data_IF_717569437296
#
_entry.id   IF_717569437296
#
_cell.length_a   1.000
_cell.length_b   1.000
_cell.length_c   1.000
_cell.angle_alpha   90.00
_cell.angle_beta   90.00
_cell.angle_gamma   90.00
#
_symmetry.space_group_name_H-M   'P 1'
#
loop_
_entity.id
_entity.type
_entity.pdbx_description
1 polymer ?
#
# COMPACT_ATOMS: atom_id res chain seq x y z
N UNK A 1 10.29 -19.48 22.73
CA UNK A 1 11.06 -18.07 21.92
C UNK A 1 10.75 -18.13 20.77
N UNK A 2 9.61 -16.74 19.73
CA UNK A 2 10.05 -16.83 18.38
C UNK A 2 11.11 -17.05 17.64
N UNK A 3 11.80 -17.44 17.08
CA UNK A 3 13.10 -17.18 16.41
C UNK A 3 13.07 -15.67 15.24
N UNK A 4 14.06 -15.35 16.08
CA UNK A 4 14.26 -13.83 15.62
C UNK A 4 13.71 -14.31 13.27
N UNK A 5 13.16 -12.96 12.71
CA UNK A 5 12.84 -12.82 11.45
C UNK A 5 14.12 -13.13 10.74
N UNK A 6 14.58 -13.58 9.45
CA UNK A 6 15.35 -13.03 8.36
C UNK A 6 14.91 -12.48 7.43
N UNK A 7 13.60 -12.04 7.38
CA UNK A 7 12.73 -10.97 6.45
C UNK A 7 11.37 -10.48 7.64
N UNK A 8 11.48 -9.47 7.13
CA UNK A 8 10.14 -8.73 7.34
C UNK A 8 9.78 -8.04 6.22
N UNK A 9 8.36 -8.47 5.79
CA UNK A 9 7.51 -7.99 4.80
C UNK A 9 6.67 -6.63 5.64
N UNK A 10 6.73 -5.61 5.27
CA UNK A 10 5.46 -4.55 5.28
C UNK A 10 4.45 -4.17 4.02
N UNK A 11 3.14 -3.80 4.88
CA UNK A 11 2.34 -3.06 3.55
C UNK A 11 2.83 -1.79 3.27
N UNK A 12 2.15 -1.06 2.46
CA UNK A 12 2.58 0.33 2.45
C UNK A 12 1.92 1.74 2.97
N UNK A 13 0.58 0.91 2.30
CA UNK A 13 -0.12 1.91 2.64
C UNK A 13 -0.79 1.74 4.43
N UNK A 14 -1.31 2.94 5.30
CA UNK A 14 -1.32 2.61 6.50
C UNK A 14 -0.82 2.43 7.00
N UNK A 15 0.37 2.00 6.62
CA UNK A 15 1.75 1.41 7.77
C UNK A 15 3.05 1.86 7.15
N UNK A 16 3.67 2.13 6.18
CA UNK A 16 4.53 3.22 5.98
C UNK A 16 4.38 4.54 5.64
N UNK A 17 2.69 4.94 4.99
CA UNK A 17 2.71 6.09 4.64
C UNK A 17 1.24 6.20 4.97
N UNK A 18 0.80 6.93 5.77
CA UNK A 18 -0.90 7.38 5.93
C UNK A 18 -1.56 7.44 4.36
N UNK A 19 -2.55 7.18 4.69
CA UNK A 19 -3.65 7.48 3.29
C UNK A 19 -5.38 8.15 3.83
N UNK A 20 -5.02 9.04 3.39
CA UNK A 20 -6.91 9.85 3.12
C UNK A 20 -7.01 9.95 1.72
N UNK A 21 -7.87 8.88 1.87
CA UNK A 21 -9.15 8.85 0.13
C UNK A 21 -10.37 9.50 0.38
N UNK A 22 -10.26 10.64 1.48
CA UNK A 22 -11.61 11.85 2.00
C UNK A 22 -10.87 12.56 1.40
N UNK A 23 -9.49 13.44 1.62
CA UNK A 23 -8.91 14.43 0.78
C UNK A 23 -8.63 14.46 -0.35
N UNK A 24 -8.63 13.64 -0.77
CA UNK A 24 -8.51 12.98 -2.65
C UNK A 24 -9.78 13.41 -2.96
N UNK A 25 -11.15 12.45 -2.34
CA UNK A 25 -12.47 13.00 -2.50
C UNK A 25 -12.68 14.28 -2.88
N UNK A 26 -12.57 14.92 -1.96
CA UNK A 26 -12.66 16.15 -1.66
C UNK A 26 -12.13 17.40 -3.05
N UNK A 27 -11.01 16.83 -3.09
CA UNK A 27 -10.35 17.74 -4.53
C UNK A 27 -10.75 17.33 -5.70
N UNK A 28 -10.96 16.29 -5.88
CA UNK A 28 -11.72 15.76 -7.31
C UNK A 28 -13.10 16.04 -6.96
N UNK A 29 -13.92 16.20 -5.69
CA UNK A 29 -15.35 16.89 -5.92
C UNK A 29 -15.39 18.17 -6.73
N UNK A 30 -14.38 18.86 -6.30
CA UNK A 30 -14.14 20.08 -6.46
C UNK A 30 -13.55 20.32 -7.77
N UNK A 31 -13.22 19.76 -8.64
CA UNK A 31 -13.31 19.46 -10.23
C UNK A 31 -14.06 18.82 -10.95
N UNK A 32 -15.12 18.40 -10.34
CA UNK A 32 -16.51 17.81 -11.24
C UNK A 32 -17.34 18.84 -11.66
N UNK A 33 -17.69 19.24 -12.99
CA UNK A 33 -18.50 19.84 -13.27
C UNK A 33 -20.50 19.41 -12.84
N UNK A 34 -20.17 18.15 -12.54
CA UNK A 34 -21.25 17.60 -12.09
C UNK A 34 -21.79 17.48 -10.20
N UNK A 35 -22.84 18.54 -10.46
CA UNK A 35 -23.35 18.80 -8.75
C UNK A 35 -23.72 17.94 -8.26
N UNK A 36 -23.75 16.66 -8.62
CA UNK A 36 -23.99 15.25 -7.72
C UNK A 36 -22.93 15.00 -6.93
N UNK A 37 -21.53 15.34 -7.41
CA UNK A 37 -20.28 14.69 -6.91
C UNK A 37 -19.42 16.19 -6.47
N UNK A 38 -20.28 17.41 -6.10
CA UNK A 38 -19.86 18.01 -5.18
C UNK A 38 -20.05 18.07 -3.67
N UNK A 39 -20.40 17.10 -3.19
CA UNK A 39 -20.13 16.89 -2.00
C UNK A 39 -19.64 15.66 -1.78
N UNK A 40 -17.94 16.03 -1.01
CA UNK A 40 -17.11 14.77 -0.82
C UNK A 40 -17.01 13.91 -0.61
N UNK A 41 -17.75 13.50 0.81
CA UNK A 41 -18.88 12.32 1.37
C UNK A 41 -19.68 11.37 0.41
N UNK A 42 -20.34 11.96 -0.40
CA UNK A 42 -21.13 11.27 -2.04
C UNK A 42 -20.09 11.13 -2.77
N UNK A 43 -18.99 11.95 -3.17
CA UNK A 43 -17.92 11.68 -4.02
C UNK A 43 -17.40 9.68 -3.39
N UNK A 44 -16.79 10.04 -2.90
CA UNK A 44 -15.82 9.30 -2.37
C UNK A 44 -16.81 7.88 -2.16
N UNK A 45 -17.93 8.07 -1.77
CA UNK A 45 -18.81 6.73 -1.85
C UNK A 45 -19.21 6.11 -2.88
N UNK A 46 -19.30 7.27 -3.98
CA UNK A 46 -19.72 6.56 -5.01
C UNK A 46 -18.66 6.14 -6.05
N UNK A 47 -16.93 6.58 -5.61
CA UNK A 47 -16.04 5.75 -6.28
C UNK A 47 -16.12 4.97 -6.01
N UNK A 48 -15.86 4.51 -4.46
CA UNK A 48 -15.75 3.06 -3.93
C UNK A 48 -16.93 2.04 -4.46
N UNK A 49 -17.90 2.44 -4.72
CA UNK A 49 -18.78 1.70 -5.13
C UNK A 49 -18.69 1.49 -6.82
N UNK A 50 -18.85 2.55 -7.92
CA UNK A 50 -19.06 2.54 -9.21
C UNK A 50 -18.09 1.98 -9.42
N UNK A 51 -16.85 2.75 -9.56
CA UNK A 51 -15.35 2.54 -9.62
C UNK A 51 -14.53 1.33 -9.16
N UNK A 52 -15.27 0.58 -8.25
CA UNK A 52 -14.40 -0.95 -7.74
C UNK A 52 -14.01 -1.71 -8.56
N UNK A 53 -14.20 -2.03 -9.89
CA UNK A 53 -14.10 -3.14 -10.88
C UNK A 53 -13.02 -2.25 -11.47
N UNK A 54 -12.77 -0.76 -11.67
CA UNK A 54 -12.03 -0.32 -12.04
C UNK A 54 -10.70 0.16 -11.21
N UNK A 55 -10.97 0.28 -10.49
CA UNK A 55 -9.63 0.20 -9.41
C UNK A 55 -8.95 -0.82 -9.58
N UNK A 56 -9.91 -2.27 -8.72
CA UNK A 56 -9.25 -3.47 -9.08
C UNK A 56 -8.42 -3.72 -10.15
N UNK A 57 -8.88 -3.23 -11.49
CA UNK A 57 -8.28 -3.57 -12.70
C UNK A 57 -6.99 -2.70 -12.77
N UNK A 58 -6.91 -1.31 -12.07
CA UNK A 58 -5.33 -0.58 -12.13
C UNK A 58 -4.30 -1.19 -10.68
N UNK A 59 -5.26 -1.60 -9.97
CA UNK A 59 -4.52 -2.40 -8.77
C UNK A 59 -4.11 -3.25 -9.63
N UNK A 60 -4.39 -4.61 -10.36
CA UNK A 60 -3.86 -5.36 -11.03
C UNK A 60 -3.15 -5.18 -12.20
N UNK A 61 -2.96 -3.74 -12.79
CA UNK A 61 -2.08 -3.74 -13.36
C UNK A 61 -2.71 -4.20 -15.33
N UNK A 62 -4.04 -4.32 -15.38
CA UNK A 62 -4.95 -4.70 -16.21
C UNK A 62 -5.20 -3.20 -17.50
N UNK A 63 -4.98 -2.64 -16.57
CA UNK A 63 -5.46 -0.89 -17.35
C UNK A 63 -4.18 0.14 -17.04
N UNK A 64 -3.95 0.53 -17.79
CA UNK A 64 -3.17 1.98 -18.01
C UNK A 64 -2.96 2.82 -17.14
N UNK A 65 -2.17 3.82 -16.45
CA UNK A 65 -2.84 4.80 -15.64
C UNK A 65 -3.53 5.77 -16.58
N UNK A 66 -3.21 6.13 -17.84
CA UNK A 66 -4.13 7.23 -19.07
C UNK A 66 -5.05 6.31 -18.83
N UNK A 67 -5.58 5.51 -19.33
CA UNK A 67 -6.61 4.45 -19.33
C UNK A 67 -7.58 4.95 -18.51
N UNK A 68 -6.74 4.59 -17.25
CA UNK A 68 -7.73 4.91 -15.71
C UNK A 68 -8.43 6.69 -15.75
N UNK A 69 -6.95 7.09 -15.53
CA UNK A 69 -7.46 8.45 -16.32
C UNK A 69 -8.84 8.82 -16.77
N UNK A 70 -8.83 8.55 -18.06
CA UNK A 70 -9.39 8.68 -19.11
C UNK A 70 -11.46 8.20 -18.73
N UNK A 71 -11.40 6.91 -17.72
CA UNK A 71 -12.69 6.36 -17.31
C UNK A 71 -12.83 7.08 -15.93
N UNK A 72 -12.04 7.59 -15.69
CA UNK A 72 -12.39 8.45 -14.20
C UNK A 72 -13.18 10.04 -14.28
N UNK A 73 -12.35 10.47 -15.72
CA UNK A 73 -12.20 11.96 -15.70
C UNK A 73 -13.76 11.90 -16.49
N UNK A 74 -14.35 10.89 -17.42
CA UNK A 74 -15.37 11.24 -18.41
C UNK A 74 -16.87 10.55 -17.10
N UNK A 75 -16.21 9.76 -16.32
CA UNK A 75 -17.48 9.16 -15.29
C UNK A 75 -18.17 10.21 -14.56
N UNK A 76 -17.21 10.99 -14.40
CA UNK A 76 -17.13 11.54 -13.01
C UNK A 76 -17.23 13.28 -13.37
N UNK A 77 -16.90 13.70 -14.77
CA UNK A 77 -16.70 14.75 -15.43
C UNK A 77 -16.30 15.63 -14.88
N UNK A 78 -14.47 15.19 -14.57
CA UNK A 78 -13.32 16.00 -13.81
C UNK A 78 -12.84 16.96 -14.85
N UNK A 79 -12.80 17.81 -14.43
CA UNK A 79 -12.28 19.15 -15.33
C UNK A 79 -10.29 19.49 -14.91
N UNK A 80 -10.11 18.24 -15.12
CA UNK A 80 -8.17 17.95 -15.12
C UNK A 80 -7.94 17.61 -16.05
N UNK A 81 -6.63 18.17 -16.27
CA UNK A 81 -6.20 17.36 -17.52
C UNK A 81 -5.12 16.05 -16.94
N UNK A 82 -4.85 14.77 -17.37
CA UNK A 82 -3.82 13.88 -16.67
C UNK A 82 -2.83 14.27 -15.62
N UNK A 83 -1.93 15.32 -15.55
CA UNK A 83 -1.03 15.64 -14.55
C UNK A 83 -1.55 16.18 -13.30
N UNK A 84 -2.41 17.02 -13.89
CA UNK A 84 -3.31 17.42 -12.56
C UNK A 84 -4.58 16.99 -11.84
N UNK A 85 -4.59 15.88 -12.45
CA UNK A 85 -5.47 14.13 -12.14
C UNK A 85 -4.48 13.92 -11.22
N UNK A 86 -3.07 13.40 -11.84
CA UNK A 86 -2.30 12.73 -10.97
C UNK A 86 -1.48 13.40 -9.63
N UNK A 87 -1.18 14.82 -9.80
CA UNK A 87 -0.99 15.22 -8.67
C UNK A 87 -2.28 15.07 -7.58
N UNK A 88 -3.76 15.51 -7.80
CA UNK A 88 -4.77 14.97 -7.00
C UNK A 88 -5.07 13.62 -6.57
N UNK A 89 -4.80 12.93 -7.65
CA UNK A 89 -4.89 11.57 -6.48
C UNK A 89 -3.80 10.91 -5.82
N UNK A 90 -2.55 11.78 -6.01
CA UNK A 90 -1.21 10.87 -5.22
C UNK A 90 -1.28 12.05 -3.61
N UNK A 91 -2.14 13.05 -4.03
CA UNK A 91 -2.21 13.60 -2.76
C UNK A 91 -3.03 13.56 -1.29
N UNK A 92 -3.33 12.25 -1.28
CA UNK A 92 -3.92 11.68 -0.09
C UNK A 92 -2.67 11.14 0.61
N UNK A 93 -1.80 10.95 0.62
CA UNK A 93 -0.49 10.20 1.04
C UNK A 93 0.11 11.18 1.94
N UNK A 94 0.81 10.75 2.97
CA UNK A 94 2.00 11.03 3.88
C UNK A 94 2.88 10.23 4.63
N UNK A 95 4.10 10.15 4.50
CA UNK A 95 5.02 9.76 5.58
C UNK A 95 4.69 9.30 7.00
N UNK A 96 4.95 7.91 7.07
CA UNK A 96 4.52 8.01 8.51
C UNK A 96 6.36 7.67 9.11
N UNK A 97 6.37 9.04 9.64
CA UNK A 97 8.34 8.98 9.75
C UNK A 97 8.12 8.23 11.24
N UNK A 98 7.61 7.84 12.04
CA UNK A 98 7.76 7.32 13.16
C UNK A 98 8.30 5.55 13.06
N UNK A 99 7.26 4.77 11.50
CA UNK A 99 7.31 3.28 11.26
C UNK A 99 9.28 4.13 9.90
N UNK A 100 9.02 4.84 9.66
CA UNK A 100 9.85 5.04 8.54
C UNK A 100 11.40 5.02 9.46
N UNK A 101 11.62 5.62 10.46
CA UNK A 101 12.58 5.87 11.51
C UNK A 101 12.60 4.36 12.12
N UNK A 102 11.45 3.64 12.62
CA UNK A 102 11.86 2.40 12.65
C UNK A 102 12.49 1.07 11.49
N UNK A 103 11.75 1.28 10.69
CA UNK A 103 12.19 0.59 9.34
C UNK A 103 13.41 0.85 8.94
N UNK A 104 14.29 2.20 8.94
CA UNK A 104 15.55 2.45 8.89
C UNK A 104 16.77 1.77 9.93
N UNK A 105 16.05 1.45 11.37
CA UNK A 105 16.92 0.97 11.96
C UNK A 105 16.85 -0.69 11.67
N UNK A 106 16.25 -0.85 11.17
CA UNK A 106 15.18 -2.79 10.87
C UNK A 106 16.47 -2.74 9.98
N UNK A 107 16.56 -2.09 9.25
CA UNK A 107 17.23 -2.46 7.77
C UNK A 107 18.91 -2.89 7.81
N UNK A 108 19.64 -2.38 9.17
CA UNK A 108 20.96 -2.91 9.77
C UNK A 108 20.83 -4.31 9.89
N UNK A 109 19.57 -4.96 10.24
CA UNK A 109 19.69 -5.68 11.13
C UNK A 109 19.02 -6.99 10.70
N UNK A 110 17.92 -7.18 9.32
CA UNK A 110 17.35 -8.03 8.98
C UNK A 110 16.97 -7.40 7.85
N UNK A 111 16.81 -8.68 6.45
CA UNK A 111 15.86 -8.20 5.38
C UNK A 111 14.64 -7.80 5.31
N UNK A 112 14.30 -6.96 4.30
CA UNK A 112 12.86 -6.08 4.78
C UNK A 112 12.79 -5.70 3.04
N UNK A 113 11.57 -6.10 2.56
CA UNK A 113 10.22 -6.34 1.57
C UNK A 113 9.54 -5.54 1.56
N UNK A 114 8.17 -5.03 0.83
CA UNK A 114 6.94 -4.31 0.85
C UNK A 114 6.59 -5.43 -0.24
N UNK A 115 5.33 -5.42 0.21
CA UNK A 115 4.51 -6.07 -0.27
C UNK A 115 2.99 -5.04 0.03
N UNK A 116 2.11 -4.56 -1.64
CA UNK A 116 1.62 -3.98 -1.90
C UNK A 116 -0.07 -3.77 -2.50
N UNK A 117 -1.10 -3.82 -2.05
CA UNK A 117 -2.36 -3.58 -3.37
C UNK A 117 -1.76 -2.06 -3.39
N UNK A 118 -1.22 -1.59 -4.33
CA UNK A 118 -1.17 -0.52 -5.61
C UNK A 118 -0.82 -0.39 -6.72
N UNK A 119 -1.17 1.01 -7.54
CA UNK A 119 -1.29 1.36 -8.83
C UNK A 119 0.74 1.83 -9.32
N UNK A 120 0.58 1.81 -10.19
CA UNK A 120 1.94 2.63 -10.95
C UNK A 120 2.08 4.06 -10.59
N UNK A 121 0.81 4.58 -10.90
CA UNK A 121 1.02 6.47 -10.16
C UNK A 121 1.12 6.67 -8.68
N UNK A 122 0.54 5.56 -7.69
CA UNK A 122 0.92 5.76 -6.31
C UNK A 122 2.37 5.33 -5.93
N UNK A 123 2.61 4.28 -6.86
CA UNK A 123 3.96 3.82 -6.09
C UNK A 123 5.21 4.36 -6.87
N UNK A 124 4.99 5.17 -7.94
CA UNK A 124 6.09 6.20 -8.74
C UNK A 124 6.33 7.45 -7.47
N UNK A 125 5.11 8.06 -7.27
CA UNK A 125 5.14 9.17 -6.33
C UNK A 125 5.45 8.75 -5.06
N UNK A 126 4.84 7.82 -4.42
CA UNK A 126 6.03 7.31 -3.17
C UNK A 126 7.15 6.75 -3.54
N UNK A 127 7.54 6.09 -3.81
CA UNK A 127 9.09 5.86 -4.75
C UNK A 127 10.06 7.38 -4.57
N UNK A 128 9.41 8.37 -4.93
CA UNK A 128 9.91 9.39 -5.70
C UNK A 128 10.18 10.35 -3.78
N UNK A 129 9.19 10.46 -3.36
CA UNK A 129 8.74 11.23 -1.79
C UNK A 129 9.45 10.50 -0.97
N UNK A 130 9.54 9.18 -0.61
CA UNK A 130 9.11 8.52 0.66
C UNK A 130 10.11 7.46 0.61
N UNK A 131 11.57 8.48 1.16
CA UNK A 131 12.85 7.63 1.02
C UNK A 131 13.20 6.64 1.77
N UNK A 132 12.36 6.00 3.02
CA UNK A 132 12.54 4.60 3.59
C UNK A 132 12.48 3.50 2.85
N UNK A 133 11.39 3.06 1.12
CA UNK A 133 11.29 2.64 0.65
C UNK A 133 12.46 2.23 -0.49
N UNK A 134 12.97 2.89 -0.53
CA UNK A 134 14.52 2.91 -0.61
C UNK A 134 15.44 1.67 -0.14
N UNK A 135 15.20 1.48 1.14
CA UNK A 135 16.26 0.48 1.81
C UNK A 135 14.95 -0.73 1.68
N UNK A 136 14.23 -0.97 1.33
CA UNK A 136 13.94 -2.38 1.00
C UNK A 136 14.87 -2.67 -0.07
N UNK A 137 15.31 -4.30 -0.03
CA UNK A 137 15.66 -4.99 -1.10
C UNK A 137 14.96 -5.53 -1.77
N UNK A 138 13.41 -5.57 -1.67
CA UNK A 138 12.40 -5.59 -2.79
C UNK A 138 11.16 -5.38 -2.30
N UNK A 139 10.47 -5.36 -3.61
CA UNK A 139 9.33 -4.52 -3.56
C UNK A 139 8.25 -5.39 -4.55
N UNK A 140 7.19 -6.06 -3.85
CA UNK A 140 6.14 -6.76 -4.77
C UNK A 140 4.90 -5.96 -4.39
N UNK A 141 4.31 -5.54 -5.74
CA UNK A 141 3.45 -4.24 -6.00
C UNK A 141 2.48 -5.12 -7.02
N UNK A 142 1.10 -5.40 -6.94
CA UNK A 142 0.01 -5.84 -7.30
C UNK A 142 -0.29 -5.76 -8.32
N UNK A 143 -0.22 -4.42 -8.90
CA UNK A 143 -0.19 -4.04 -10.75
C UNK A 143 0.94 -4.55 -11.00
N UNK A 144 2.03 -5.60 -10.65
CA UNK A 144 3.16 -5.99 -11.55
C UNK A 144 3.07 -7.56 -11.23
N UNK A 145 2.33 -8.19 -10.06
CA UNK A 145 2.18 -9.61 -9.89
C UNK A 145 0.91 -10.24 -10.52
N UNK A 146 0.09 -8.40 -11.17
CA UNK A 146 -1.03 -8.81 -11.56
C UNK A 146 -1.90 -9.79 -10.62
N UNK A 147 -2.01 -9.89 -9.12
CA UNK A 147 -2.93 -10.09 -8.25
C UNK A 147 -3.02 -9.37 -7.00
N UNK A 148 -4.12 -9.26 -6.04
CA UNK A 148 -3.95 -8.41 -4.93
C UNK A 148 -3.72 -9.24 -3.57
N UNK A 149 -3.50 -8.77 -2.65
CA UNK A 149 -4.00 -9.28 -1.41
C UNK A 149 -5.28 -8.85 -1.29
N UNK A 150 -6.08 -10.25 -0.28
CA UNK A 150 -6.02 -11.19 -0.05
C UNK A 150 -5.31 -12.80 -0.87
N UNK A 151 -5.25 -12.75 -2.14
CA UNK A 151 -5.10 -13.63 -3.09
C UNK A 151 -3.52 -14.67 -2.57
N UNK A 152 -3.48 -15.86 -2.05
CA UNK A 152 -2.39 -16.55 -1.46
C UNK A 152 -1.44 -16.29 -2.51
N UNK A 153 -1.42 -16.36 -4.49
CA UNK A 153 -0.26 -16.15 -5.11
C UNK A 153 1.02 -14.86 -4.76
N UNK A 154 -0.25 -13.92 -4.32
CA UNK A 154 1.08 -13.07 -4.11
C UNK A 154 1.51 -13.07 -2.47
N UNK A 155 1.16 -13.52 -1.80
CA UNK A 155 2.21 -14.40 -0.47
C UNK A 155 3.27 -14.92 -0.59
N UNK A 156 2.81 -16.20 -1.39
CA UNK A 156 3.68 -17.11 -2.61
C UNK A 156 4.85 -16.72 -3.32
N UNK A 157 4.56 -15.71 -3.77
CA UNK A 157 5.31 -14.65 -5.13
C UNK A 157 6.57 -14.11 -4.20
N UNK A 158 5.92 -13.64 -2.42
CA UNK A 158 6.68 -12.96 -1.94
C UNK A 158 7.98 -14.07 -1.42
N UNK A 159 7.08 -15.13 -1.01
CA UNK A 159 8.28 -16.07 -0.09
C UNK A 159 9.42 -16.63 -1.64
N UNK A 160 8.86 -16.99 -2.46
CA UNK A 160 9.32 -17.24 -3.58
C UNK A 160 10.76 -16.26 -3.79
N UNK A 161 10.17 -15.12 -3.99
CA UNK A 161 11.27 -13.77 -4.23
C UNK A 161 12.32 -14.26 -2.96
N UNK A 162 11.94 -14.24 -2.14
CA UNK A 162 12.93 -14.35 -0.60
C UNK A 162 13.60 -15.22 -0.76
N UNK A 163 13.29 -16.54 -1.14
CA UNK A 163 14.23 -17.74 -0.63
C UNK A 163 13.72 -18.41 0.68
N UNK A 164 12.77 -18.08 1.47
CA UNK A 164 12.72 -18.52 2.79
C UNK A 164 11.35 -18.92 3.13
N UNK A 165 11.54 -20.34 3.91
CA UNK A 165 10.30 -21.12 4.41
C UNK A 165 9.47 -19.87 5.67
N UNK A 166 8.01 -19.94 4.91
CA UNK A 166 7.25 -19.11 6.12
C UNK A 166 7.48 -19.05 6.70
N UNK A 167 8.15 -19.50 8.18
CA UNK A 167 7.50 -19.04 9.18
C UNK A 167 9.10 -17.92 9.93
N UNK A 168 10.29 -18.26 9.01
CA UNK A 168 11.10 -17.37 8.85
C UNK A 168 10.92 -15.73 8.70
N UNK A 169 9.79 -16.05 7.82
CA UNK A 169 8.84 -13.93 7.07
C UNK A 169 8.52 -13.82 8.31
N UNK A 170 8.28 -12.65 8.70
CA UNK A 170 6.95 -11.63 9.37
C UNK A 170 6.99 -10.87 8.15
N UNK A 171 5.04 -10.54 8.53
CA UNK A 171 4.33 -9.93 7.39
C UNK A 171 3.43 -8.67 8.66
N UNK A 172 3.67 -7.62 8.46
CA UNK A 172 2.97 -6.68 9.30
C UNK A 172 2.22 -5.52 7.87
N UNK A 173 0.65 -6.19 8.59
CA UNK A 173 -0.44 -5.22 7.50
C UNK A 173 -1.56 -4.65 8.75
N UNK A 174 -1.78 -3.46 8.69
CA UNK A 174 -3.60 -2.98 9.11
C UNK A 174 -4.67 -3.77 8.50
N UNK A 175 -4.47 -4.14 7.63
CA UNK A 175 -5.87 -4.92 7.40
C UNK A 175 -5.90 -6.42 7.76
N UNK A 176 -6.87 -7.37 8.85
CA UNK A 176 -6.43 -8.06 9.48
C UNK A 176 -6.84 -9.28 8.58
N UNK A 177 -7.73 -8.81 7.41
CA UNK A 177 -7.76 -9.98 6.40
C UNK A 177 -6.20 -10.23 6.11
N UNK A 178 -5.74 -9.40 5.41
CA UNK A 178 -4.08 -9.42 4.62
C UNK A 178 -3.20 -10.54 5.42
N UNK A 179 -3.50 -10.36 6.72
CA UNK A 179 -2.56 -10.70 7.98
C UNK A 179 -2.73 -11.67 8.10
N UNK A 180 -4.25 -12.43 8.44
CA UNK A 180 -4.60 -13.37 8.69
C UNK A 180 -4.33 -14.48 7.44
N UNK A 181 -4.65 -14.72 5.61
CA UNK A 181 -4.31 -14.79 4.27
C UNK A 181 -2.55 -15.54 4.98
N UNK A 182 -1.77 -14.26 5.09
CA UNK A 182 -0.30 -14.46 5.55
C UNK A 182 -0.29 -15.82 6.23
N UNK A 183 -0.48 -15.58 7.58
CA UNK A 183 -0.99 -16.45 8.64
C UNK A 183 -1.20 -17.67 7.84
N UNK A 184 -2.19 -17.68 7.20
CA UNK A 184 -2.98 -19.48 7.06
C UNK A 184 -1.55 -20.14 5.87
N UNK A 185 -0.53 -19.30 5.84
CA UNK A 185 0.69 -19.75 4.99
C UNK A 185 1.41 -20.38 5.72
N UNK A 186 1.60 -19.78 7.26
CA UNK A 186 2.62 -20.01 7.99
C UNK A 186 3.38 -18.99 8.30
N UNK A 187 3.27 -17.26 7.69
CA UNK A 187 4.20 -16.36 7.51
C UNK A 187 3.65 -16.03 9.23
N UNK A 188 4.47 -15.32 10.12
CA UNK A 188 4.44 -14.40 11.55
C UNK A 188 3.62 -13.21 10.87
N UNK A 189 2.11 -13.24 10.67
CA UNK A 189 1.49 -12.50 11.29
C UNK A 189 1.31 -10.92 11.86
N UNK A 190 1.60 -10.25 11.78
CA UNK A 190 1.46 -8.81 12.78
C UNK A 190 0.29 -7.91 12.27
N UNK A 191 -0.81 -7.89 12.87
CA UNK A 191 -1.47 -6.98 13.00
C UNK A 191 -1.03 -5.34 12.68
N UNK A 192 -0.53 -4.73 12.45
CA UNK A 192 -0.53 -3.17 12.50
C UNK A 192 -1.93 -2.40 13.29
N UNK A 193 -1.26 -2.12 14.21
CA UNK A 193 -2.19 -0.96 14.87
C UNK A 193 -2.38 0.87 15.09
N UNK A 194 -0.58 0.70 15.32
CA UNK A 194 -0.22 1.74 15.90
C UNK A 194 1.63 1.81 15.73
N UNK A 195 2.01 2.79 15.58
CA UNK A 195 3.86 3.33 15.69
C UNK A 195 4.62 2.63 16.94
N UNK A 196 3.80 2.49 18.29
CA UNK A 196 4.42 2.40 19.17
C UNK A 196 4.19 0.92 19.16
N UNK A 197 2.80 0.22 18.97
CA UNK A 197 2.75 -1.27 19.27
C UNK A 197 3.69 -1.68 18.06
N UNK A 198 3.97 -1.50 16.79
CA UNK A 198 4.96 -2.48 15.99
C UNK A 198 6.79 -2.11 16.63
N UNK A 199 6.95 -0.73 17.17
CA UNK A 199 8.17 -0.88 18.13
C UNK A 199 8.35 -1.88 18.87
N UNK A 200 7.08 -1.29 19.78
CA UNK A 200 7.59 -2.70 21.20
C UNK A 200 7.10 -4.62 20.26
N UNK A 201 7.02 -4.23 19.23
CA UNK A 201 6.64 -5.69 18.85
C UNK A 201 8.42 -6.29 18.31
N UNK A 202 8.91 -5.25 17.45
CA UNK A 202 10.13 -5.03 16.94
C UNK A 202 11.18 -5.14 17.64
N UNK A 203 11.19 -4.27 18.81
CA UNK A 203 11.98 -3.76 19.41
C UNK A 203 13.36 -4.85 19.69
N UNK A 204 12.56 -6.76 20.02
CA UNK A 204 13.77 -7.46 20.33
C UNK A 204 14.75 -7.28 19.54
N UNK A 205 14.29 -7.48 18.12
CA UNK A 205 14.79 -7.57 17.24
C UNK A 205 16.21 -7.07 16.57
N UNK A 206 16.31 -5.56 17.42
CA UNK A 206 16.62 -4.21 17.38
C UNK A 206 17.94 -4.25 18.82
N UNK A 207 17.29 -5.34 19.74
CA UNK A 207 17.99 -5.45 21.05
C UNK A 207 19.34 -6.54 21.11
N UNK A 208 18.98 -7.22 19.98
CA UNK A 208 19.82 -8.78 20.13
C UNK A 208 21.06 -8.73 18.88
N UNK A 209 22.10 -7.36 19.36
CA UNK A 209 22.93 -7.44 18.77
C UNK A 209 24.11 -6.99 20.16
#
# INVERSE_FOLDING_TARGET
>A
MSESPELIIFDLGNVIVNVDPAAVAARLANTSDDSRYHEPSVFLSTISKRSASLLVAFDEGRITPLAFYEEMASTYNLKLDFQEFVQVWNSGFSENLEVSSLVSRLAQHVRLFILSNTNPLHFEYLHSTCPVIKKMEAVILSYQVGCLKPATAIYEHALHLAGLPPERVWYIDDIAEFAGAAANLGIHAIKFQSSSQLSADLGPILNNT
#
